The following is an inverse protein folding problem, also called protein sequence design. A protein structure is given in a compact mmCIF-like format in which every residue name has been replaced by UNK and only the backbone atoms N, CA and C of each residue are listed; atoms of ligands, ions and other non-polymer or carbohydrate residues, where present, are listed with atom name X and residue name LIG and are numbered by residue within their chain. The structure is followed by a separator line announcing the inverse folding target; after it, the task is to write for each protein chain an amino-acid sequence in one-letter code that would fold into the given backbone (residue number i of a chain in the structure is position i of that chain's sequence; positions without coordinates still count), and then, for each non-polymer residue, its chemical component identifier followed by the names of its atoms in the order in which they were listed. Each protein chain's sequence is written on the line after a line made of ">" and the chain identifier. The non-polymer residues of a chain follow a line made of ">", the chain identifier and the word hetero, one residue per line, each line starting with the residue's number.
data_IF_016723096556
#
_entry.id   IF_016723096556
#
_cell.length_a   1.000
_cell.length_b   1.000
_cell.length_c   1.000
_cell.angle_alpha   90.00
_cell.angle_beta   90.00
_cell.angle_gamma   90.00
#
_symmetry.space_group_name_H-M   'P 1'
#
loop_
_entity.id
_entity.type
_entity.pdbx_description
1 polymer ?
#
# COMPACT_ATOMS: atom_id res chain seq x y z
N UNK A 1 -34.59 -3.40 0.35
CA UNK A 1 -34.55 -3.44 -0.92
C UNK A 1 -33.28 -3.79 -1.56
N UNK A 2 -33.22 -4.79 -2.10
CA UNK A 2 -31.66 -4.87 -2.79
C UNK A 2 -31.19 -4.19 -3.64
N UNK A 3 -31.99 -2.89 -4.39
CA UNK A 3 -31.83 -1.68 -4.90
C UNK A 3 -30.96 -1.25 -4.60
N UNK A 4 -30.50 -1.03 -3.44
CA UNK A 4 -29.39 -0.15 -2.87
C UNK A 4 -28.19 -0.81 -3.05
N UNK A 5 -27.60 -2.05 -3.23
CA UNK A 5 -26.74 -2.78 -3.73
C UNK A 5 -25.90 -2.28 -4.93
N UNK A 6 -25.43 -0.93 -4.84
CA UNK A 6 -24.66 -0.35 -5.95
C UNK A 6 -23.15 -1.50 -5.74
N UNK A 7 -22.79 -1.56 -7.15
CA UNK A 7 -21.37 -2.26 -6.62
C UNK A 7 -20.25 -1.50 -6.77
N UNK A 8 -19.03 -2.19 -6.08
CA UNK A 8 -17.98 -0.76 -5.72
C UNK A 8 -17.40 -0.34 -7.21
N UNK A 9 -17.52 0.80 -7.08
CA UNK A 9 -16.99 1.64 -8.36
C UNK A 9 -15.26 1.86 -7.47
N UNK A 10 -14.33 1.21 -8.41
CA UNK A 10 -13.13 1.42 -7.72
C UNK A 10 -12.49 2.93 -8.44
N UNK A 11 -11.82 3.33 -7.63
CA UNK A 11 -10.95 4.67 -7.64
C UNK A 11 -8.97 4.39 -6.82
N UNK A 12 -8.82 5.29 -6.75
CA UNK A 12 -7.41 5.13 -6.08
C UNK A 12 -7.22 5.77 -5.39
N UNK A 13 -6.74 5.67 -4.43
CA UNK A 13 -6.03 5.96 -2.91
C UNK A 13 -5.20 6.20 -2.95
N UNK A 14 -4.53 7.21 -3.36
CA UNK A 14 -2.51 7.99 -3.37
C UNK A 14 -2.09 8.91 -1.79
N UNK A 15 -0.96 8.27 -1.61
CA UNK A 15 -0.63 8.61 -0.53
C UNK A 15 1.27 8.78 -0.20
N UNK A 16 1.92 9.60 0.43
CA UNK A 16 3.18 10.29 0.36
C UNK A 16 3.85 10.06 1.72
N UNK A 17 4.86 9.33 2.59
CA UNK A 17 5.09 10.27 3.79
C UNK A 17 6.73 9.97 3.66
N UNK A 18 6.95 11.32 4.89
CA UNK A 18 9.02 11.14 4.31
C UNK A 18 8.99 11.39 6.04
N UNK A 19 10.21 10.83 6.38
CA UNK A 19 10.70 10.48 7.85
C UNK A 19 12.06 11.06 7.54
N UNK A 20 12.47 12.34 8.69
CA UNK A 20 13.25 13.11 8.49
C UNK A 20 13.86 12.81 9.62
N UNK A 21 15.53 12.88 9.85
CA UNK A 21 16.05 13.21 10.72
C UNK A 21 16.99 14.21 10.82
N UNK A 22 17.19 15.37 11.83
CA UNK A 22 18.32 15.78 11.40
C UNK A 22 17.84 16.69 10.20
N UNK A 23 17.16 17.21 9.54
CA UNK A 23 16.77 18.16 8.49
C UNK A 23 17.00 17.51 7.36
N UNK A 24 17.73 16.06 7.38
CA UNK A 24 17.56 15.33 6.31
C UNK A 24 16.39 13.72 6.24
N UNK A 25 16.17 13.66 5.09
CA UNK A 25 15.03 13.22 4.72
C UNK A 25 16.02 11.45 4.40
N UNK A 26 15.24 10.92 5.69
CA UNK A 26 16.36 9.02 5.60
C UNK A 26 15.06 8.16 4.97
N UNK A 27 14.03 8.50 4.78
CA UNK A 27 12.96 7.53 4.47
C UNK A 27 11.62 7.90 3.68
N UNK A 28 11.50 7.40 2.27
CA UNK A 28 10.18 8.14 1.67
C UNK A 28 9.76 6.60 1.13
N UNK A 29 7.98 6.86 1.38
CA UNK A 29 7.35 6.18 1.52
C UNK A 29 6.13 6.17 0.46
N UNK A 30 5.28 5.55 -0.33
CA UNK A 30 4.20 6.43 -1.30
C UNK A 30 3.62 5.19 -1.64
N UNK A 31 2.38 5.37 -1.65
CA UNK A 31 1.65 4.05 -1.65
C UNK A 31 -0.21 4.07 -2.77
N UNK A 32 -0.10 3.29 -3.82
CA UNK A 32 -0.97 3.38 -4.69
C UNK A 32 -2.29 2.09 -4.26
N UNK A 33 -3.52 2.05 -4.12
CA UNK A 33 -4.26 1.12 -3.72
C UNK A 33 -5.38 1.71 -3.79
N UNK A 34 -6.56 0.31 -4.11
CA UNK A 34 -7.75 0.89 -4.84
C UNK A 34 -8.64 1.52 -3.44
N UNK A 35 -9.53 2.09 -3.62
CA UNK A 35 -10.09 2.72 -2.89
C UNK A 35 -11.70 3.04 -3.79
N UNK A 36 -12.88 3.68 -3.14
CA UNK A 36 -14.11 4.03 -3.04
C UNK A 36 -14.41 4.76 -2.89
N UNK A 37 -15.62 5.69 -3.92
CA UNK A 37 -16.52 6.29 -2.62
C UNK A 37 -18.08 6.14 -2.65
N UNK A 38 -18.07 4.75 -2.89
CA UNK A 38 -19.39 3.99 -3.75
C UNK A 38 -20.02 4.32 -1.87
N UNK A 39 -21.37 4.49 -1.67
CA UNK A 39 -22.10 4.54 -0.50
C UNK A 39 -22.38 3.07 -0.20
N UNK A 40 -22.74 2.55 0.96
CA UNK A 40 -23.57 1.48 1.41
C UNK A 40 -21.81 0.83 1.75
N UNK A 41 -22.77 -0.21 2.30
CA UNK A 41 -21.99 -1.54 2.93
C UNK A 41 -20.87 -2.20 2.22
N UNK A 42 -20.92 -2.60 0.94
CA UNK A 42 -20.01 -2.65 0.12
C UNK A 42 -18.87 -1.93 0.16
N UNK A 43 -19.14 -0.48 0.05
CA UNK A 43 -18.48 0.67 -0.47
C UNK A 43 -17.74 0.70 0.94
N UNK A 44 -17.75 0.77 1.89
CA UNK A 44 -17.65 0.76 3.50
C UNK A 44 -16.68 -0.13 3.83
N UNK A 45 -16.97 -1.13 2.59
CA UNK A 45 -16.21 -2.62 3.44
C UNK A 45 -14.78 -2.46 2.46
N UNK A 46 -14.92 -2.55 1.68
CA UNK A 46 -13.91 -2.29 0.56
C UNK A 46 -13.13 -0.97 0.74
N UNK A 47 -13.75 0.11 1.00
CA UNK A 47 -12.82 1.42 1.50
C UNK A 47 -12.20 0.90 2.82
N UNK A 48 -12.54 0.40 3.50
CA UNK A 48 -12.04 0.00 5.23
C UNK A 48 -10.83 -1.06 5.19
N UNK A 49 -11.09 -2.24 3.86
CA UNK A 49 -10.02 -2.88 3.78
C UNK A 49 -8.76 -2.31 3.08
N UNK A 50 -8.30 -1.38 2.32
CA UNK A 50 -7.87 -0.89 1.69
C UNK A 50 -7.28 0.72 2.84
N UNK A 51 -7.76 0.91 3.44
CA UNK A 51 -7.89 1.73 4.52
C UNK A 51 -7.02 1.37 5.78
N UNK A 52 -7.18 0.24 6.18
CA UNK A 52 -6.04 -0.25 7.43
C UNK A 52 -5.03 -0.50 6.70
N UNK A 53 -4.70 -1.27 5.24
CA UNK A 53 -3.74 -1.91 4.70
C UNK A 53 -3.09 -0.72 4.45
N UNK A 54 -3.22 0.35 4.12
CA UNK A 54 -2.37 1.85 4.06
C UNK A 54 -1.78 1.98 5.63
N UNK A 55 -3.13 2.14 6.63
CA UNK A 55 -2.59 2.40 7.98
C UNK A 55 -1.54 1.56 8.36
N UNK A 56 -1.62 0.49 8.04
CA UNK A 56 -0.31 -0.96 8.21
C UNK A 56 1.17 -0.41 7.44
N UNK A 57 1.08 -0.40 6.61
CA UNK A 57 2.08 0.12 5.67
C UNK A 57 2.27 1.10 5.86
N UNK A 58 2.60 2.55 6.44
CA UNK A 58 3.14 3.27 7.23
C UNK A 58 3.41 3.18 8.22
N UNK A 59 2.51 2.40 9.24
CA UNK A 59 2.99 1.82 10.41
C UNK A 59 4.54 0.90 10.57
N UNK A 60 4.46 0.05 9.44
CA UNK A 60 5.46 -0.75 8.78
C UNK A 60 6.61 0.14 8.93
N UNK A 61 6.82 1.37 7.88
CA UNK A 61 7.66 2.25 7.54
C UNK A 61 7.82 2.80 9.13
N UNK A 62 7.04 3.23 9.77
CA UNK A 62 7.45 4.28 10.86
C UNK A 62 8.21 3.12 11.78
N UNK A 63 7.61 1.74 12.07
CA UNK A 63 8.64 0.68 12.85
C UNK A 63 9.04 0.09 12.63
N UNK A 64 9.68 -0.51 11.41
CA UNK A 64 10.68 -1.43 11.04
C UNK A 64 11.71 -0.34 10.23
N UNK A 65 11.22 0.22 9.27
CA UNK A 65 11.78 0.92 8.30
C UNK A 65 13.00 2.32 8.55
N UNK A 66 12.14 2.62 9.33
CA UNK A 66 12.72 4.46 10.02
C UNK A 66 13.96 3.93 10.60
N UNK A 67 13.92 3.41 11.94
CA UNK A 67 14.65 2.41 12.84
C UNK A 67 16.58 2.07 11.74
N UNK A 68 15.86 1.23 10.71
CA UNK A 68 16.99 0.72 9.93
C UNK A 68 17.68 2.14 8.85
N UNK A 69 16.97 3.43 8.64
CA UNK A 69 17.20 4.39 7.83
C UNK A 69 18.35 5.08 8.71
N UNK A 70 17.55 4.62 9.79
CA UNK A 70 19.07 6.05 10.76
C UNK A 70 20.14 5.44 11.60
N UNK A 71 20.01 3.77 11.42
CA UNK A 71 21.21 3.06 11.49
C UNK A 71 22.25 3.39 9.76
N UNK A 72 21.44 3.21 8.92
CA UNK A 72 22.38 3.47 7.68
C UNK A 72 22.57 4.72 7.43
N UNK A 73 21.84 5.90 8.10
CA UNK A 73 22.07 7.23 8.01
C UNK A 73 23.76 7.40 8.54
N UNK A 74 23.37 7.04 10.18
CA UNK A 74 24.68 7.32 11.41
C UNK A 74 25.99 6.67 10.44
N UNK A 75 25.89 5.64 9.74
CA UNK A 75 26.87 4.58 9.22
C UNK A 75 27.11 5.35 8.25
N UNK A 76 27.10 5.79 7.39
CA UNK A 76 27.20 6.38 6.39
C UNK A 76 27.82 8.05 6.62
N UNK A 77 27.49 8.53 7.90
CA UNK A 77 27.84 9.88 8.09
C UNK A 77 29.26 9.58 8.66
N UNK A 78 29.38 8.73 10.01
CA UNK A 78 30.73 8.27 10.41
C UNK A 78 31.96 7.65 9.55
N UNK A 79 31.76 6.92 8.35
CA UNK A 79 32.15 6.42 7.58
C UNK A 79 32.68 7.43 6.27
N UNK A 80 32.07 8.90 6.52
CA UNK A 80 32.08 9.80 5.37
C UNK A 80 31.71 9.40 3.92
N UNK A 81 30.16 8.47 3.80
CA UNK A 81 29.66 8.07 2.39
C UNK A 81 29.14 8.63 2.68
N UNK A 82 28.53 8.82 0.91
CA UNK A 82 27.08 9.33 0.51
C UNK A 82 26.26 8.73 1.07
N UNK A 83 24.50 9.24 1.38
CA UNK A 83 23.79 8.61 1.62
C UNK A 83 22.70 9.18 0.84
N UNK A 84 21.53 7.79 0.78
CA UNK A 84 20.42 7.87 0.34
C UNK A 84 19.37 7.73 0.53
N UNK A 85 18.32 8.47 0.97
CA UNK A 85 16.90 7.69 1.29
C UNK A 85 16.54 6.31 1.10
N UNK A 86 15.89 5.39 1.77
CA UNK A 86 15.65 4.37 2.16
C UNK A 86 13.79 4.96 1.06
N UNK A 87 13.52 3.91 0.50
CA UNK A 87 12.46 4.03 -0.52
C UNK A 87 11.35 3.08 0.06
N UNK A 88 10.07 3.06 -0.10
CA UNK A 88 9.44 2.04 0.36
C UNK A 88 8.39 2.20 -0.65
N UNK A 89 7.88 1.66 -1.30
CA UNK A 89 6.31 1.76 -2.37
C UNK A 89 5.66 0.49 -2.47
N UNK A 90 4.09 0.69 -2.06
CA UNK A 90 2.79 -0.03 -1.96
C UNK A 90 2.30 0.07 -3.19
N UNK A 91 2.17 -0.74 -4.31
CA UNK A 91 1.85 -0.53 -5.42
C UNK A 91 0.94 -1.39 -5.96
N UNK A 92 -0.17 -1.27 -6.18
CA UNK A 92 -1.52 -2.42 -6.64
C UNK A 92 -1.52 -1.83 -8.59
N UNK A 93 -1.73 -3.03 -8.94
CA UNK A 93 -2.08 -3.85 -10.21
C UNK A 93 -3.00 -4.42 -10.97
N UNK A 94 -4.36 -3.71 -11.47
CA UNK A 94 -5.49 -4.22 -11.34
C UNK A 94 -5.09 -5.21 -12.85
N UNK A 95 -5.71 -6.27 -12.78
CA UNK A 95 -5.32 -7.88 -13.75
C UNK A 95 -6.92 -7.91 -14.30
N UNK A 96 -7.56 -7.46 -13.89
CA UNK A 96 -9.38 -7.93 -14.10
C UNK A 96 -9.98 -6.96 -13.42
N UNK A 97 -11.14 -6.05 -14.41
CA UNK A 97 -11.83 -5.52 -13.47
C UNK A 97 -13.14 -5.18 -14.54
N UNK A 98 -14.40 -5.55 -14.32
CA UNK A 98 -15.51 -6.06 -14.22
C UNK A 98 -16.89 -5.17 -13.88
N UNK A 99 -17.93 -4.96 -13.89
CA UNK A 99 -18.96 -4.51 -12.85
C UNK A 99 -18.92 -5.85 -11.67
N UNK A 100 -18.70 -6.99 -11.76
CA UNK A 100 -18.96 -7.80 -10.41
C UNK A 100 -17.45 -7.99 -9.71
N UNK A 101 -16.40 -8.42 -10.70
CA UNK A 101 -15.22 -9.04 -9.92
C UNK A 101 -13.71 -7.90 -10.26
N UNK A 102 -13.10 -7.84 -9.30
CA UNK A 102 -11.62 -7.14 -9.26
C UNK A 102 -11.08 -8.05 -9.18
N UNK A 103 -9.71 -8.25 -9.93
CA UNK A 103 -8.71 -8.74 -9.32
C UNK A 103 -6.97 -7.96 -9.49
N UNK A 104 -6.16 -8.39 -8.69
CA UNK A 104 -5.51 -7.59 -8.52
C UNK A 104 -3.98 -7.92 -7.54
N UNK A 105 -3.12 -7.03 -7.64
CA UNK A 105 -2.22 -7.57 -7.11
C UNK A 105 -0.92 -6.33 -6.94
N UNK A 106 -0.95 -6.75 -5.44
CA UNK A 106 -0.35 -5.12 -5.09
C UNK A 106 1.47 -5.67 -4.30
N UNK A 107 2.55 -5.07 -4.87
CA UNK A 107 3.23 -5.11 -4.39
C UNK A 107 4.06 -4.27 -3.60
N UNK A 108 5.06 -4.72 -2.83
CA UNK A 108 5.19 -3.87 -1.34
C UNK A 108 7.08 -4.03 -1.74
N UNK A 109 7.94 -2.66 -2.50
CA UNK A 109 8.83 -2.54 -2.81
C UNK A 109 9.23 -1.87 -1.78
N UNK A 110 10.69 -2.07 -1.64
CA UNK A 110 11.61 -1.46 -0.96
C UNK A 110 13.01 -1.58 -1.39
N UNK A 111 13.34 -0.30 -1.13
CA UNK A 111 14.92 -0.40 -1.75
C UNK A 111 15.90 0.10 -0.69
N UNK A 112 16.79 -0.95 0.50
CA UNK A 112 17.11 -0.89 1.35
C UNK A 112 18.91 -0.98 1.25
N UNK A 113 19.41 -0.01 1.53
CA UNK A 113 21.06 -0.04 0.97
C UNK A 113 21.32 -0.68 0.09
N UNK A 114 20.69 -0.18 -1.07
CA UNK A 114 21.18 -0.49 -2.58
C UNK A 114 20.47 -1.43 -2.51
N UNK A 115 19.80 -2.71 -1.98
CA UNK A 115 19.60 -4.23 -2.16
C UNK A 115 17.86 -3.86 -2.46
N UNK A 116 17.50 -4.26 -3.62
CA UNK A 116 15.47 -4.46 -4.03
C UNK A 116 15.26 -5.40 -2.97
N UNK A 117 14.07 -5.48 -3.01
CA UNK A 117 12.92 -6.12 -2.33
C UNK A 117 11.77 -6.31 -3.01
N UNK A 118 11.16 -7.10 -3.02
CA UNK A 118 10.08 -7.11 -3.83
C UNK A 118 8.89 -8.47 -3.06
N UNK A 119 7.95 -7.85 -1.91
CA UNK A 119 6.82 -9.12 -2.11
C UNK A 119 5.70 -8.78 -2.84
N UNK A 120 4.72 -9.61 -3.49
CA UNK A 120 3.81 -9.59 -4.28
C UNK A 120 2.36 -9.99 -3.56
N UNK A 121 1.28 -9.89 -3.06
CA UNK A 121 0.32 -10.27 -2.67
C UNK A 121 -0.97 -10.27 -3.47
N UNK A 122 -1.79 -10.72 -3.79
CA UNK A 122 -2.75 -11.14 -5.03
C UNK A 122 -4.37 -10.84 -4.04
N UNK A 123 -4.66 -10.23 -4.81
CA UNK A 123 -6.63 -9.96 -4.52
C UNK A 123 -7.46 -10.32 -5.09
N UNK A 124 -8.64 -11.41 -4.63
CA UNK A 124 -9.92 -10.93 -6.11
C UNK A 124 -11.00 -10.12 -4.76
N UNK A 125 -11.52 -10.01 -5.37
CA UNK A 125 -13.17 -8.86 -5.06
C UNK A 125 -15.05 -8.86 -5.28
N UNK A 126 -15.26 -9.61 -4.94
CA UNK A 126 -16.85 -9.61 -5.41
C UNK A 126 -16.98 -8.17 -5.51
N UNK A 127 -17.25 -7.08 -5.98
CA UNK A 127 -17.44 -5.80 -5.98
C UNK A 127 -18.84 -5.68 -5.97
N UNK A 128 -19.66 -6.30 -5.73
CA UNK A 128 -21.60 -6.47 -5.91
C UNK A 128 -22.00 -6.43 -4.32
N UNK A 129 -21.11 -7.41 -3.73
CA UNK A 129 -20.96 -7.43 -2.20
C UNK A 129 -19.98 -6.91 -1.20
N UNK A 130 -18.83 -6.60 -1.92
CA UNK A 130 -17.83 -6.09 -1.12
C UNK A 130 -17.31 -6.82 -0.68
N UNK A 131 -16.69 -8.07 -0.53
CA UNK A 131 -16.23 -9.07 0.12
C UNK A 131 -14.96 -9.64 -0.65
N UNK A 132 -13.89 -9.87 0.08
CA UNK A 132 -12.82 -10.23 -0.80
C UNK A 132 -13.02 -11.75 -1.11
N UNK A 133 -12.26 -12.20 -2.29
CA UNK A 133 -12.92 -13.62 -2.63
C UNK A 133 -11.13 -14.08 -2.80
N UNK A 134 -11.36 -15.48 -2.00
CA UNK A 134 -10.35 -16.52 -1.71
C UNK A 134 -10.38 -17.69 -3.17
N UNK A 135 -8.74 -17.89 -3.23
CA UNK A 135 -8.76 -18.98 -4.29
C UNK A 135 -9.32 -19.88 -4.60
N UNK A 136 -10.35 -20.13 -3.90
CA UNK A 136 -11.72 -21.35 -3.80
C UNK A 136 -12.93 -20.73 -4.65
N UNK A 137 -12.84 -19.56 -4.19
CA UNK A 137 -14.28 -18.65 -4.76
C UNK A 137 -14.18 -17.93 -6.47
N UNK A 138 -12.75 -18.13 -6.89
CA UNK A 138 -12.62 -18.09 -8.30
C UNK A 138 -12.88 -18.37 -9.54
#
# INVERSE_FOLDING_TARGET
>A
MGKNAEPVCVTQLQAEKQWQYEGVTVLQASLWLPDTKTPGSAGRRFRRYYRLYARSFFRYCQMELFPQALQIYRRCREQQQPFSPLQAQLRTTVTLQNERLLSLYTDLEENTDGRPFCIRRSDGWDLTRGYPLTLFQL
#
